data_IF_265056789899
#
_entry.id   IF_265056789899
#
_cell.length_a   1.000
_cell.length_b   1.000
_cell.length_c   1.000
_cell.angle_alpha   90.00
_cell.angle_beta   90.00
_cell.angle_gamma   90.00
#
_symmetry.space_group_name_H-M   'P 1'
#
loop_
_entity.id
_entity.type
_entity.pdbx_description
1 polymer ?
#
# COMPACT_ATOMS: atom_id res chain seq x y z
N UNK A 1 -16.80 3.57 8.67
CA UNK A 1 -17.05 2.15 9.31
C UNK A 1 -17.59 1.58 8.00
N UNK A 2 -17.56 0.35 7.65
CA UNK A 2 -17.87 -0.30 7.03
C UNK A 2 -19.52 -1.08 7.48
N UNK A 3 -19.87 -1.20 6.98
CA UNK A 3 -21.40 -1.58 6.74
C UNK A 3 -21.71 -2.83 7.36
N UNK A 4 -20.85 -3.59 6.98
CA UNK A 4 -21.26 -4.94 7.10
C UNK A 4 -19.73 -5.86 7.48
N UNK A 5 -18.58 -6.70 8.16
CA UNK A 5 -17.64 -6.74 8.13
C UNK A 5 -17.30 -8.20 7.25
N UNK A 6 -17.23 -8.47 5.85
CA UNK A 6 -16.97 -9.52 4.86
C UNK A 6 -15.69 -10.58 5.37
N UNK A 7 -14.69 -10.23 6.13
CA UNK A 7 -13.48 -10.57 6.04
C UNK A 7 -13.05 -10.38 6.97
N UNK A 8 -11.90 -10.59 7.74
CA UNK A 8 -11.07 -10.54 8.71
C UNK A 8 -9.72 -11.00 8.95
N UNK A 9 -8.59 -10.30 8.81
CA UNK A 9 -7.04 -10.77 8.53
C UNK A 9 -6.46 -10.95 9.74
N UNK A 10 -6.07 -11.87 10.35
CA UNK A 10 -5.01 -11.84 11.17
C UNK A 10 -3.76 -12.41 11.24
N UNK A 11 -3.28 -11.32 12.08
CA UNK A 11 -1.39 -11.36 12.33
C UNK A 11 -0.55 -11.55 13.38
N UNK A 12 0.30 -12.68 14.07
CA UNK A 12 0.76 -12.36 15.41
C UNK A 12 2.33 -12.33 14.95
N UNK A 13 2.76 -10.83 15.41
CA UNK A 13 3.63 -10.23 15.92
C UNK A 13 4.94 -11.04 17.39
N UNK A 14 5.95 -11.28 17.23
CA UNK A 14 6.76 -12.25 17.70
C UNK A 14 8.17 -11.75 18.35
N UNK A 15 8.79 -11.85 18.62
CA UNK A 15 9.98 -11.51 19.17
C UNK A 15 10.30 -10.01 19.56
N UNK A 16 11.28 -9.30 18.81
CA UNK A 16 11.22 -7.93 19.30
C UNK A 16 10.91 -6.97 18.15
N UNK A 17 9.61 -7.13 17.85
CA UNK A 17 8.70 -6.21 16.63
C UNK A 17 9.30 -6.19 15.28
N UNK A 18 10.01 -5.38 15.17
CA UNK A 18 11.06 -4.63 14.16
C UNK A 18 11.81 -5.63 13.70
N UNK A 19 12.34 -6.43 14.72
CA UNK A 19 13.65 -7.51 14.18
C UNK A 19 13.08 -8.95 15.10
N UNK A 20 11.56 -8.66 14.79
CA UNK A 20 10.79 -10.26 14.91
C UNK A 20 10.52 -10.83 14.07
N UNK A 21 9.10 -11.31 14.11
CA UNK A 21 9.07 -12.24 13.35
C UNK A 21 7.36 -12.00 12.95
N UNK A 22 6.89 -12.27 11.33
CA UNK A 22 5.26 -12.05 12.07
C UNK A 22 4.75 -12.99 11.25
N UNK A 23 3.42 -13.68 11.26
CA UNK A 23 2.71 -14.73 10.58
C UNK A 23 1.20 -14.36 10.89
N UNK A 24 0.74 -14.77 9.90
CA UNK A 24 -0.89 -14.55 9.78
C UNK A 24 -1.62 -16.06 10.08
N UNK A 25 -2.39 -16.01 10.06
CA UNK A 25 -3.30 -17.44 10.92
C UNK A 25 -3.30 -18.22 10.06
N UNK A 26 -3.21 -17.88 8.34
CA UNK A 26 -3.24 -18.90 7.42
C UNK A 26 -1.89 -19.69 7.11
N UNK A 27 -0.74 -18.85 7.67
CA UNK A 27 0.69 -19.05 7.31
C UNK A 27 0.83 -18.69 6.03
N UNK A 28 0.03 -17.56 5.14
CA UNK A 28 0.65 -17.15 3.77
C UNK A 28 1.31 -15.92 4.19
N UNK A 29 1.25 -15.41 5.23
CA UNK A 29 2.47 -14.32 5.42
C UNK A 29 3.03 -15.19 6.71
N UNK A 30 4.72 -15.38 6.78
CA UNK A 30 5.25 -15.82 7.53
C UNK A 30 6.85 -15.35 7.13
N UNK A 31 7.26 -14.31 7.83
CA UNK A 31 8.36 -13.23 7.48
C UNK A 31 9.26 -13.26 8.76
N UNK A 32 10.30 -13.29 8.39
CA UNK A 32 11.54 -12.52 9.76
C UNK A 32 11.33 -11.17 9.26
N UNK A 33 11.35 -10.11 10.41
CA UNK A 33 11.88 -8.87 10.49
C UNK A 33 13.18 -8.12 10.39
N UNK A 34 13.61 -7.19 9.80
CA UNK A 34 14.79 -6.63 10.28
C UNK A 34 14.47 -5.27 9.85
N UNK A 35 14.89 -4.29 10.29
CA UNK A 35 14.95 -2.76 10.08
C UNK A 35 16.16 -2.55 9.18
N UNK A 36 15.81 -1.73 8.25
CA UNK A 36 16.82 -1.18 6.72
C UNK A 36 18.00 -0.58 7.54
N UNK A 37 18.62 -0.78 6.32
CA UNK A 37 20.44 -0.23 7.11
C UNK A 37 20.40 1.41 7.59
N UNK A 38 19.62 2.10 6.35
CA UNK A 38 18.88 2.81 6.30
C UNK A 38 18.30 4.08 8.27
N UNK A 39 18.02 2.66 8.89
CA UNK A 39 17.53 3.01 9.91
C UNK A 39 18.16 2.10 11.24
N UNK A 40 19.78 2.13 10.85
CA UNK A 40 20.20 1.03 11.43
C UNK A 40 19.93 -0.12 11.59
N UNK A 41 19.53 -1.09 10.63
CA UNK A 41 19.75 -2.46 10.76
C UNK A 41 20.01 -3.30 10.13
N UNK A 42 19.89 -4.33 10.23
CA UNK A 42 20.64 -5.04 9.11
C UNK A 42 20.44 -5.43 7.75
N UNK A 43 18.66 -5.25 7.57
CA UNK A 43 18.70 -5.47 5.80
C UNK A 43 18.03 -6.80 6.05
N UNK A 44 18.31 -7.59 6.65
CA UNK A 44 18.29 -9.21 6.10
C UNK A 44 16.50 -9.63 6.67
N UNK A 45 15.70 -8.76 6.38
CA UNK A 45 14.32 -9.05 6.84
C UNK A 45 13.08 -7.78 5.95
N UNK A 46 12.11 -8.25 6.16
CA UNK A 46 11.37 -7.31 5.72
C UNK A 46 10.81 -6.50 7.20
N UNK A 47 10.20 -5.42 6.49
CA UNK A 47 9.66 -4.55 7.56
C UNK A 47 8.11 -4.20 7.31
N UNK A 48 7.62 -3.72 8.27
CA UNK A 48 6.59 -2.53 8.41
C UNK A 48 5.91 -1.85 7.07
N UNK A 49 7.14 -0.50 6.74
CA UNK A 49 6.66 -0.11 5.77
C UNK A 49 6.69 -1.43 4.37
N UNK A 50 7.73 -1.87 4.14
CA UNK A 50 7.28 -2.93 2.59
C UNK A 50 6.09 -3.63 3.07
N UNK A 51 5.57 -3.82 4.05
CA UNK A 51 4.46 -4.80 4.47
C UNK A 51 3.33 -3.67 3.72
N UNK A 52 3.31 -2.54 4.20
CA UNK A 52 2.36 -1.43 4.07
C UNK A 52 2.57 -1.09 2.61
N UNK A 53 3.54 -1.30 1.71
CA UNK A 53 3.76 -0.73 0.67
C UNK A 53 3.05 -2.16 -0.02
N UNK A 54 3.10 -3.41 -0.12
CA UNK A 54 2.88 -3.99 -0.96
C UNK A 54 1.75 -4.75 -0.27
N UNK A 55 0.68 -4.10 0.80
CA UNK A 55 -1.30 -4.15 0.73
C UNK A 55 -1.81 -2.94 0.10
N UNK A 56 -0.66 -1.66 0.23
CA UNK A 56 -1.56 -0.98 -0.44
C UNK A 56 -1.47 -0.42 -1.91
N UNK A 57 -0.13 -1.17 -2.25
CA UNK A 57 0.04 -1.27 -4.39
C UNK A 57 -1.44 -2.00 -4.57
N UNK A 58 -1.18 -3.26 -4.30
CA UNK A 58 -2.43 -4.77 -4.29
C UNK A 58 -3.69 -3.78 -3.77
N UNK A 59 -3.74 -3.59 -2.96
CA UNK A 59 -5.30 -2.60 -2.67
C UNK A 59 -5.53 -1.64 -3.55
N UNK A 60 -4.53 -0.77 -3.68
CA UNK A 60 -4.56 0.43 -5.16
C UNK A 60 -5.24 0.02 -6.32
N UNK A 61 -4.32 -1.26 -6.82
CA UNK A 61 -4.29 -1.56 -7.97
C UNK A 61 -5.56 -2.32 -8.67
N UNK A 62 -6.34 -3.07 -7.66
CA UNK A 62 -7.36 -3.68 -7.62
C UNK A 62 -8.32 -2.72 -7.83
N UNK A 63 -8.28 -1.36 -6.84
CA UNK A 63 -9.50 -0.33 -7.09
C UNK A 63 -9.38 0.17 -8.57
N UNK A 64 -8.47 0.03 -8.88
CA UNK A 64 -7.64 0.82 -10.41
C UNK A 64 -8.97 -0.13 -11.58
N UNK A 65 -8.17 -1.22 -11.32
CA UNK A 65 -9.16 -2.09 -12.25
C UNK A 65 -10.46 -2.06 -12.17
N UNK A 66 -11.05 -1.89 -10.95
CA UNK A 66 -12.63 -1.64 -11.29
C UNK A 66 -13.45 -0.37 -12.06
N UNK A 67 -12.44 0.78 -11.30
CA UNK A 67 -13.18 1.69 -11.69
C UNK A 67 -13.04 1.89 -13.61
N UNK A 68 -11.61 1.12 -13.87
CA UNK A 68 -11.58 1.00 -15.17
C UNK A 68 -12.59 0.00 -15.99
N UNK A 69 -13.28 -0.70 -15.07
CA UNK A 69 -14.03 -1.95 -16.03
C UNK A 69 -15.45 -0.82 -15.90
N UNK A 70 -15.18 -0.20 -15.08
CA UNK A 70 -16.95 0.23 -14.50
C UNK A 70 -16.92 1.36 -15.75
N UNK A 71 -15.64 2.23 -16.00
CA UNK A 71 -15.58 3.26 -17.23
C UNK A 71 -15.47 2.94 -18.46
N UNK A 72 -15.61 0.85 -18.89
CA UNK A 72 -15.09 0.33 -19.78
C UNK A 72 -14.00 0.62 -20.34
N UNK A 73 -13.08 0.58 -19.84
CA UNK A 73 -11.67 0.87 -20.05
C UNK A 73 -10.95 -0.22 -19.93
N UNK A 74 -10.03 -0.81 -20.94
CA UNK A 74 -9.21 -2.09 -20.35
C UNK A 74 -7.81 -1.54 -19.54
N UNK A 75 -7.66 -1.85 -18.58
CA UNK A 75 -6.32 -1.76 -17.47
C UNK A 75 -4.80 -2.13 -17.74
N UNK A 76 -5.26 -2.98 -19.12
CA UNK A 76 -3.51 -4.24 -20.23
C UNK A 76 -2.79 -4.43 -18.53
N UNK A 77 -1.63 -4.54 -19.08
CA UNK A 77 -0.44 -4.71 -17.90
C UNK A 77 0.14 -3.53 -17.20
N UNK A 78 -1.20 -2.75 -16.33
CA UNK A 78 -1.26 -2.13 -15.80
C UNK A 78 -0.45 -2.41 -14.09
N UNK A 79 0.39 -1.12 -13.40
CA UNK A 79 0.89 -1.83 -12.11
C UNK A 79 1.07 -0.56 -11.60
N UNK A 80 1.15 -0.40 -10.15
CA UNK A 80 0.72 0.26 -9.20
C UNK A 80 2.03 0.03 -8.35
N UNK A 81 2.88 1.07 -8.34
CA UNK A 81 3.92 0.81 -6.94
C UNK A 81 3.84 1.96 -6.10
N UNK A 82 3.74 1.22 -4.33
CA UNK A 82 3.76 2.11 -3.98
C UNK A 82 4.81 2.06 -2.85
N UNK A 83 5.39 3.57 -2.61
CA UNK A 83 6.58 4.28 -2.38
C UNK A 83 5.61 4.55 -0.77
N UNK A 84 6.70 3.99 0.71
CA UNK A 84 6.20 4.34 1.82
C UNK A 84 7.48 4.90 2.50
N UNK A 85 7.15 5.70 3.02
CA UNK A 85 8.77 7.18 3.96
C UNK A 85 8.08 6.52 5.11
N UNK A 86 8.89 6.65 5.88
CA UNK A 86 9.00 6.82 7.51
C UNK A 86 9.97 7.75 8.24
N UNK A 87 9.40 8.50 8.54
CA UNK A 87 10.41 9.62 9.09
C UNK A 87 9.78 10.39 10.25
N UNK A 88 10.34 11.36 11.48
CA UNK A 88 10.43 11.21 12.85
C UNK A 88 8.81 12.61 12.68
N UNK A 89 8.11 12.98 13.32
CA UNK A 89 6.92 13.71 12.93
C UNK A 89 6.79 13.70 15.10
N UNK A 90 7.57 15.05 15.20
CA UNK A 90 7.16 15.47 16.92
C UNK A 90 8.29 14.21 17.27
N UNK A 91 7.35 13.99 18.42
CA UNK A 91 8.05 12.70 19.72
C UNK A 91 7.65 11.47 19.17
N UNK A 92 7.13 10.83 17.76
CA UNK A 92 6.25 9.72 17.43
C UNK A 92 7.20 9.91 15.72
N UNK A 93 6.48 9.03 15.08
CA UNK A 93 7.53 8.76 13.55
C UNK A 93 6.10 8.41 12.45
N UNK A 94 5.81 9.35 11.71
CA UNK A 94 4.95 9.08 10.53
C UNK A 94 5.07 8.45 9.24
N UNK A 95 4.35 8.31 8.34
CA UNK A 95 4.30 7.66 6.99
C UNK A 95 3.93 8.92 6.03
N UNK A 96 4.65 8.74 5.09
CA UNK A 96 4.42 9.45 3.82
C UNK A 96 4.15 8.52 2.35
N UNK A 97 3.36 8.72 1.55
CA UNK A 97 2.77 7.56 0.63
C UNK A 97 2.87 8.17 -0.91
N UNK A 98 3.75 7.46 -1.70
CA UNK A 98 3.62 8.03 -3.35
C UNK A 98 3.13 6.66 -3.67
N UNK A 99 1.76 6.71 -4.38
CA UNK A 99 1.20 5.80 -5.61
C UNK A 99 2.12 5.93 -7.29
N UNK A 100 2.87 5.27 -7.82
CA UNK A 100 3.24 5.61 -8.84
C UNK A 100 2.14 4.64 -9.89
N UNK A 101 1.00 5.09 -10.71
CA UNK A 101 0.13 4.41 -11.51
C UNK A 101 0.60 4.27 -13.50
N UNK A 102 0.83 3.42 -13.32
CA UNK A 102 1.29 2.98 -14.69
C UNK A 102 -0.04 2.33 -15.89
N UNK A 103 -0.51 2.60 -16.76
CA UNK A 103 -1.38 1.97 -17.59
C UNK A 103 -1.15 2.02 -19.09
N UNK A 104 -0.29 0.91 -19.74
CA UNK A 104 0.27 1.28 -21.17
C UNK A 104 -1.20 1.26 -21.52
N UNK A 105 -0.93 2.11 -22.85
CA UNK A 105 -1.86 2.11 -23.60
C UNK A 105 -3.28 3.36 -23.39
N UNK A 106 -2.75 4.43 -22.30
CA UNK A 106 -3.62 4.97 -21.77
C UNK A 106 -2.51 6.93 -21.88
N UNK A 107 -3.37 7.55 -22.35
CA UNK A 107 -2.13 8.63 -21.87
C UNK A 107 -2.40 9.00 -20.38
N UNK A 108 -1.58 9.81 -20.32
CA UNK A 108 -1.09 10.55 -18.71
C UNK A 108 -2.80 10.97 -18.30
N UNK A 109 -3.35 11.92 -19.06
CA UNK A 109 -4.34 12.05 -18.20
C UNK A 109 -5.49 11.13 -17.74
N UNK A 110 -5.79 10.01 -18.95
CA UNK A 110 -6.33 9.42 -19.06
C UNK A 110 -6.20 8.42 -17.44
N UNK A 111 -4.87 7.72 -17.14
CA UNK A 111 -4.52 7.25 -16.16
C UNK A 111 -4.69 8.08 -14.69
N UNK A 112 -4.47 9.47 -15.16
CA UNK A 112 -4.36 10.23 -13.72
C UNK A 112 -6.56 10.31 -13.12
N UNK A 113 -6.95 10.43 -14.47
CA UNK A 113 -8.71 9.97 -13.68
C UNK A 113 -8.89 8.83 -13.63
N UNK A 114 -8.48 7.53 -13.72
CA UNK A 114 -8.25 6.31 -13.43
C UNK A 114 -7.75 6.33 -11.85
N UNK A 115 -6.86 6.77 -11.88
CA UNK A 115 -5.97 6.88 -10.43
C UNK A 115 -6.93 7.76 -9.52
N UNK A 116 -7.60 9.19 -9.71
CA UNK A 116 -8.30 9.95 -8.72
C UNK A 116 -9.22 9.08 -8.05
N UNK A 117 -9.91 8.66 -9.30
CA UNK A 117 -11.11 7.63 -8.89
C UNK A 117 -10.53 6.40 -8.32
N UNK A 118 -9.90 6.15 -8.55
CA UNK A 118 -9.23 4.21 -7.80
C UNK A 118 -9.16 5.23 -6.22
N UNK A 119 -8.80 6.40 -6.22
CA UNK A 119 -8.51 6.55 -4.29
C UNK A 119 -9.43 6.84 -4.09
N UNK A 120 -10.63 7.14 -4.53
CA UNK A 120 -11.45 7.36 -3.90
C UNK A 120 -12.43 6.40 -3.37
N UNK A 121 -12.25 5.11 -4.30
CA UNK A 121 -12.84 3.69 -3.75
C UNK A 121 -11.94 2.42 -2.72
N UNK A 122 -10.46 2.75 -2.90
CA UNK A 122 -9.56 2.27 -2.51
C UNK A 122 -9.55 2.02 -0.68
N UNK A 123 -9.85 0.75 0.01
CA UNK A 123 -10.25 0.87 1.67
C UNK A 123 -8.96 1.72 2.16
N UNK A 124 -7.69 1.14 1.34
CA UNK A 124 -6.12 1.99 2.15
C UNK A 124 -6.26 3.38 1.71
N UNK A 125 -6.98 3.78 0.85
CA UNK A 125 -6.71 5.37 0.72
C UNK A 125 -8.04 6.25 1.08
N UNK A 126 -8.82 5.35 1.35
CA UNK A 126 -10.07 6.02 2.78
C UNK A 126 -9.41 5.92 4.23
N UNK A 127 -8.73 5.29 4.56
CA UNK A 127 -7.85 4.81 6.07
C UNK A 127 -7.06 5.74 5.68
N UNK A 128 -5.92 6.24 4.79
CA UNK A 128 -5.21 7.02 4.92
C UNK A 128 -5.58 8.91 4.35
N UNK A 129 -6.46 8.93 3.77
CA UNK A 129 -7.06 10.43 3.35
C UNK A 129 -7.26 11.28 4.96
N UNK A 130 -6.91 12.24 4.42
CA UNK A 130 -6.93 13.35 5.68
C UNK A 130 -6.65 12.82 6.65
N UNK A 131 -5.06 12.59 7.15
CA UNK A 131 -4.58 12.08 7.83
C UNK A 131 -2.31 12.12 7.59
N UNK A 132 -2.59 10.66 6.46
CA UNK A 132 -1.34 11.70 5.69
C UNK A 132 -1.12 11.56 4.83
N UNK A 133 -0.31 11.99 4.11
CA UNK A 133 0.11 12.91 2.78
C UNK A 133 0.19 11.32 1.60
N UNK A 134 -0.67 11.76 0.89
CA UNK A 134 -0.42 10.17 -0.46
C UNK A 134 -0.75 11.47 -1.72
N UNK A 135 0.62 11.02 -2.43
CA UNK A 135 0.95 11.60 -3.61
C UNK A 135 0.36 10.48 -4.75
N UNK A 136 -0.07 11.27 -5.89
CA UNK A 136 -0.60 10.16 -7.20
C UNK A 136 0.22 10.61 -8.17
N UNK A 137 1.51 9.64 -8.58
CA UNK A 137 1.83 10.23 -10.10
C UNK A 137 1.94 9.24 -10.98
N UNK A 138 1.79 9.98 -11.74
CA UNK A 138 1.35 9.29 -13.06
C UNK A 138 2.78 9.65 -14.15
N UNK A 139 3.73 8.88 -14.75
CA UNK A 139 4.72 9.37 -15.06
C UNK A 139 4.31 9.47 -16.64
#
# INVERSE_FOLDING_TARGET
MPDKVLYTAEATSTGDGRSGHVVSSDHRLDLDLAPPAEMGGSGNGTNPEQLFAAGYSACFHSALRLVARRAKVDPGESTVTAEVGIGPEGEAYGLVVTLVIHVPGLDREQTRELAEAAHQVCPYSRATRGNISVELRVP
#
